data_IF_589555350660
#
_entry.id   IF_589555350660
#
_cell.length_a   1.000
_cell.length_b   1.000
_cell.length_c   1.000
_cell.angle_alpha   90.00
_cell.angle_beta   90.00
_cell.angle_gamma   90.00
#
_symmetry.space_group_name_H-M   'P 1'
#
loop_
_entity.id
_entity.type
_entity.pdbx_description
1 polymer ?
#
# COMPACT_ATOMS: atom_id res chain seq x y z
N UNK A 1 19.57 45.40 -25.48
CA UNK A 1 18.60 46.01 -23.65
C UNK A 1 17.30 45.52 -23.65
N UNK A 2 16.96 44.31 -23.11
CA UNK A 2 18.01 43.60 -22.06
C UNK A 2 17.42 41.81 -22.65
N UNK A 3 18.20 41.34 -22.42
CA UNK A 3 17.79 39.23 -22.47
C UNK A 3 17.91 39.30 -21.26
N UNK A 4 16.47 38.27 -20.61
CA UNK A 4 16.12 37.49 -19.77
C UNK A 4 16.22 36.02 -20.60
N UNK A 5 16.88 35.43 -20.37
CA UNK A 5 17.26 33.88 -20.62
C UNK A 5 16.45 33.30 -19.61
N UNK A 6 15.35 32.47 -19.46
CA UNK A 6 15.23 31.28 -18.74
C UNK A 6 15.08 30.15 -20.00
N UNK A 7 16.39 29.19 -19.69
CA UNK A 7 16.32 28.08 -19.96
C UNK A 7 16.10 27.06 -18.96
N UNK A 8 15.18 26.08 -19.68
CA UNK A 8 14.89 25.11 -18.45
C UNK A 8 16.19 23.73 -18.93
N UNK A 9 16.72 23.11 -18.86
CA UNK A 9 17.01 21.48 -18.78
C UNK A 9 17.11 20.65 -18.05
N UNK A 10 16.38 19.66 -18.01
CA UNK A 10 16.46 18.20 -17.64
C UNK A 10 17.63 17.45 -16.79
N UNK A 11 17.59 16.56 -16.06
CA UNK A 11 17.49 15.28 -15.51
C UNK A 11 16.97 14.69 -14.42
N UNK A 12 16.45 13.75 -14.42
CA UNK A 12 16.62 12.41 -14.52
C UNK A 12 16.98 11.95 -13.56
N UNK A 13 16.42 11.05 -12.51
CA UNK A 13 15.90 10.15 -12.15
C UNK A 13 16.77 9.40 -11.11
N UNK A 14 17.00 8.68 -9.79
CA UNK A 14 16.69 7.86 -9.46
C UNK A 14 16.63 7.03 -7.69
N UNK A 15 15.71 6.97 -7.26
CA UNK A 15 15.47 5.77 -6.26
C UNK A 15 16.12 5.01 -6.01
N UNK A 16 16.68 5.00 -4.45
CA UNK A 16 16.14 4.18 -3.58
C UNK A 16 16.69 3.86 -2.14
N UNK A 17 16.19 3.46 -1.24
CA UNK A 17 16.35 3.35 0.77
C UNK A 17 16.48 4.02 1.64
N UNK A 18 15.63 4.30 2.10
CA UNK A 18 15.67 5.27 3.65
C UNK A 18 16.50 3.95 4.19
N UNK A 19 17.82 4.54 4.45
CA UNK A 19 18.80 4.54 5.53
C UNK A 19 18.78 5.86 6.14
N UNK A 20 18.81 5.43 7.33
CA UNK A 20 18.59 6.59 8.91
C UNK A 20 20.28 7.31 8.30
N UNK A 21 20.36 8.02 7.59
CA UNK A 21 21.44 8.58 7.63
C UNK A 21 21.46 9.98 9.17
N UNK A 22 22.51 9.75 10.30
CA UNK A 22 22.86 10.28 10.88
C UNK A 22 24.01 11.29 10.05
N UNK A 23 23.41 12.76 10.55
CA UNK A 23 23.97 13.81 10.11
C UNK A 23 25.20 14.47 10.58
N UNK A 24 26.03 13.88 9.89
CA UNK A 24 27.99 14.28 10.76
C UNK A 24 27.73 15.94 10.02
N UNK A 25 27.59 16.56 11.45
CA UNK A 25 28.23 18.29 11.31
C UNK A 25 29.82 18.01 11.22
N UNK A 26 29.87 18.22 10.29
CA UNK A 26 31.70 19.14 10.06
C UNK A 26 31.80 20.42 9.46
N UNK A 27 31.98 21.30 10.63
CA UNK A 27 32.41 22.15 10.82
C UNK A 27 33.39 22.29 10.54
N UNK A 28 33.77 23.25 8.66
CA UNK A 28 34.60 23.55 8.01
C UNK A 28 35.42 24.99 8.47
N UNK A 29 36.83 25.41 9.15
CA UNK A 29 37.17 26.58 9.44
C UNK A 29 37.44 26.66 8.41
N UNK A 30 37.31 27.99 7.84
CA UNK A 30 38.22 28.93 6.66
C UNK A 30 39.52 29.59 7.27
N UNK A 31 40.73 29.38 7.27
CA UNK A 31 41.88 30.30 7.12
C UNK A 31 41.94 31.01 5.90
N UNK A 32 42.23 32.25 6.39
CA UNK A 32 42.73 33.21 5.69
C UNK A 32 43.06 34.21 6.26
N UNK A 33 44.69 34.31 6.12
CA UNK A 33 45.21 35.60 5.40
C UNK A 33 46.85 35.48 6.68
N UNK A 34 47.83 35.85 5.39
CA UNK A 34 49.20 35.73 5.82
C UNK A 34 49.94 36.96 5.63
N UNK A 35 49.51 38.02 6.63
CA UNK A 35 50.67 39.19 6.92
C UNK A 35 50.17 40.20 8.29
N UNK A 36 51.50 39.61 9.03
CA UNK A 36 51.28 41.19 10.30
C UNK A 36 52.41 40.66 11.29
N UNK A 37 53.75 41.28 10.21
CA UNK A 37 54.86 41.46 10.66
C UNK A 37 55.23 43.04 11.53
N UNK A 38 55.58 42.80 12.73
CA UNK A 38 55.98 43.54 13.69
C UNK A 38 54.23 44.22 14.06
N UNK A 39 54.80 43.89 15.38
CA UNK A 39 54.57 44.55 16.83
C UNK A 39 55.45 44.31 17.97
N UNK A 40 56.54 45.55 18.20
CA UNK A 40 57.15 45.00 19.33
C UNK A 40 55.95 45.68 20.62
N UNK A 41 56.02 44.37 21.41
CA UNK A 41 55.14 44.48 22.20
C UNK A 41 55.29 45.65 23.87
N UNK A 42 54.58 47.09 23.99
CA UNK A 42 54.92 47.19 25.31
C UNK A 42 55.00 46.65 26.89
N UNK A 43 55.78 46.66 27.51
CA UNK A 43 56.24 45.96 28.62
C UNK A 43 54.75 45.71 29.72
N UNK A 44 53.59 46.43 29.09
CA UNK A 44 52.34 45.82 29.72
C UNK A 44 51.85 44.28 29.55
N UNK A 45 52.27 43.93 27.92
CA UNK A 45 51.76 43.21 27.27
C UNK A 45 52.00 41.42 27.74
N UNK A 46 53.86 41.62 28.07
CA UNK A 46 54.73 40.83 28.73
C UNK A 46 54.18 40.68 30.16
N UNK A 47 53.73 41.37 31.25
CA UNK A 47 52.73 41.67 31.81
C UNK A 47 50.92 40.51 31.96
N UNK A 48 50.42 41.01 30.91
CA UNK A 48 48.92 40.45 30.44
C UNK A 48 49.12 38.57 29.63
N UNK A 49 50.10 38.19 29.07
CA UNK A 49 50.41 37.31 28.33
C UNK A 49 51.22 36.27 30.16
N UNK A 50 51.57 37.29 31.38
CA UNK A 50 52.33 36.36 32.06
C UNK A 50 51.23 36.31 33.08
N UNK A 51 49.90 36.59 33.22
CA UNK A 51 48.82 36.85 33.64
C UNK A 51 48.04 35.70 33.65
N UNK A 52 47.78 35.85 31.76
CA UNK A 52 47.76 35.08 31.04
C UNK A 52 47.53 33.15 30.92
N UNK A 53 49.15 33.33 31.19
CA UNK A 53 49.23 31.47 31.92
C UNK A 53 49.57 31.11 33.13
N UNK A 54 49.02 31.99 34.22
CA UNK A 54 48.46 31.62 35.12
C UNK A 54 47.09 31.43 35.30
N UNK A 55 45.95 31.97 33.90
CA UNK A 55 44.62 30.81 33.90
C UNK A 55 44.37 29.89 33.16
N UNK A 56 45.80 30.06 32.28
CA UNK A 56 45.88 28.84 31.12
C UNK A 56 46.12 27.70 31.49
N UNK A 57 46.22 27.41 32.80
CA UNK A 57 46.11 25.96 33.24
C UNK A 57 44.69 25.26 33.51
N UNK A 58 44.01 26.13 33.87
CA UNK A 58 42.84 25.39 33.98
C UNK A 58 41.76 25.52 32.54
N UNK A 59 42.36 26.33 31.82
CA UNK A 59 41.15 26.76 30.69
C UNK A 59 41.98 25.02 29.99
N UNK A 60 43.42 24.99 29.92
CA UNK A 60 43.81 23.58 29.14
C UNK A 60 43.39 22.65 29.94
N UNK A 61 43.26 22.43 31.03
CA UNK A 61 42.95 21.28 31.74
C UNK A 61 41.45 20.99 31.29
N UNK A 62 40.88 21.97 31.57
CA UNK A 62 39.02 21.80 30.87
C UNK A 62 39.28 20.89 29.37
N UNK A 63 40.30 21.43 28.82
CA UNK A 63 39.95 21.43 27.57
C UNK A 63 40.76 20.16 27.09
N UNK A 64 41.39 19.45 28.42
CA UNK A 64 41.93 18.21 27.49
C UNK A 64 41.29 17.26 28.38
N UNK A 65 40.19 17.33 29.32
CA UNK A 65 38.97 16.81 30.30
C UNK A 65 37.96 16.54 28.69
N UNK A 66 37.87 18.04 28.04
CA UNK A 66 36.61 17.49 27.22
C UNK A 66 36.95 16.52 25.89
N UNK A 67 38.15 16.66 25.96
CA UNK A 67 39.18 15.83 24.56
C UNK A 67 39.19 14.66 25.26
N UNK A 68 39.39 14.06 26.00
CA UNK A 68 39.03 12.92 26.82
C UNK A 68 37.51 12.29 26.52
N UNK A 69 36.56 13.13 27.44
CA UNK A 69 35.42 12.58 27.12
C UNK A 69 34.79 12.50 25.13
N UNK A 70 35.16 13.33 24.64
CA UNK A 70 35.10 13.10 22.99
C UNK A 70 35.55 11.68 22.73
N UNK A 71 36.87 11.88 22.90
CA UNK A 71 37.35 10.44 22.36
C UNK A 71 36.59 9.39 23.35
N UNK A 72 36.56 8.93 24.40
CA UNK A 72 35.27 7.76 25.02
C UNK A 72 34.17 7.71 24.44
N UNK A 73 33.72 8.99 24.07
CA UNK A 73 32.00 8.90 23.41
C UNK A 73 32.36 8.44 22.25
N UNK A 74 33.52 8.66 21.23
CA UNK A 74 34.00 8.34 19.75
C UNK A 74 33.81 6.76 20.20
N UNK A 75 34.79 6.19 20.97
CA UNK A 75 35.16 4.74 21.21
C UNK A 75 33.75 3.90 21.85
N UNK A 76 32.64 4.72 22.48
CA UNK A 76 31.56 3.65 23.15
C UNK A 76 30.63 3.70 21.88
N UNK A 77 30.74 5.12 21.00
CA UNK A 77 29.71 5.67 19.65
C UNK A 77 30.10 3.57 18.68
N UNK A 78 31.46 3.44 18.76
CA UNK A 78 31.86 2.66 17.64
C UNK A 78 31.56 1.13 18.18
N UNK A 79 31.65 1.22 19.64
CA UNK A 79 31.20 -0.45 20.08
C UNK A 79 30.07 -0.19 20.26
N UNK A 80 28.93 0.51 20.53
CA UNK A 80 27.60 0.62 20.02
C UNK A 80 27.39 -0.05 18.63
N UNK A 81 27.96 0.91 17.95
CA UNK A 81 27.64 -0.07 16.55
C UNK A 81 27.87 -1.20 16.07
N UNK A 82 29.04 -1.65 16.56
CA UNK A 82 29.68 -3.25 16.41
C UNK A 82 28.48 -3.93 17.32
N UNK A 83 27.77 -3.92 18.52
CA UNK A 83 26.89 -4.38 19.01
C UNK A 83 25.45 -4.36 18.12
N UNK A 84 25.15 -3.14 17.55
CA UNK A 84 23.81 -3.01 16.90
C UNK A 84 24.26 -4.19 15.27
N UNK A 85 25.29 -4.08 14.66
CA UNK A 85 25.57 -5.10 13.76
C UNK A 85 25.55 -6.73 14.38
N UNK A 86 26.13 -7.27 14.93
CA UNK A 86 25.77 -8.10 15.93
C UNK A 86 24.19 -8.63 15.97
N UNK A 87 23.34 -7.25 16.52
CA UNK A 87 22.00 -7.95 16.83
C UNK A 87 21.31 -8.18 15.59
N UNK A 88 21.39 -7.32 14.79
CA UNK A 88 20.82 -7.14 13.15
C UNK A 88 21.11 -8.85 12.74
N UNK A 89 22.51 -8.85 12.83
CA UNK A 89 22.78 -10.21 11.99
C UNK A 89 21.92 -11.33 12.84
N UNK A 90 21.99 -11.26 14.30
CA UNK A 90 21.32 -12.10 15.11
C UNK A 90 19.44 -11.97 14.47
N UNK A 91 18.84 -10.89 14.49
CA UNK A 91 17.71 -10.76 14.37
C UNK A 91 17.47 -11.31 12.31
N UNK A 92 18.67 -11.23 11.51
CA UNK A 92 18.47 -11.92 10.44
C UNK A 92 18.48 -13.16 10.44
N UNK A 93 19.30 -14.20 11.04
CA UNK A 93 19.09 -15.18 11.53
C UNK A 93 17.99 -15.80 12.01
N UNK A 94 17.23 -15.00 12.66
CA UNK A 94 15.79 -15.79 13.50
C UNK A 94 14.85 -15.57 13.05
N UNK A 95 14.98 -14.36 11.60
CA UNK A 95 13.68 -14.55 10.82
C UNK A 95 13.92 -15.62 9.58
N UNK A 96 14.96 -15.99 9.68
CA UNK A 96 15.67 -17.13 8.28
C UNK A 96 14.64 -18.57 9.07
N UNK A 97 15.17 -18.46 10.56
CA UNK A 97 14.59 -19.57 11.21
C UNK A 97 12.88 -19.88 11.35
N UNK A 98 12.32 -18.54 11.77
CA UNK A 98 10.99 -18.72 11.75
C UNK A 98 10.35 -18.36 10.24
N UNK A 99 11.33 -18.71 9.17
CA UNK A 99 10.50 -18.32 8.02
C UNK A 99 10.60 -19.74 7.33
N UNK A 100 11.40 -20.83 7.60
CA UNK A 100 12.08 -22.31 7.28
C UNK A 100 10.59 -22.65 8.58
N UNK A 101 10.23 -22.75 9.91
CA UNK A 101 9.44 -23.51 10.71
C UNK A 101 8.08 -23.00 9.68
N UNK A 102 7.50 -21.55 10.06
CA UNK A 102 6.50 -21.12 9.48
C UNK A 102 6.38 -21.93 7.70
N UNK A 103 7.14 -22.09 6.80
CA UNK A 103 7.35 -22.69 5.78
C UNK A 103 6.58 -24.62 5.68
N UNK A 104 7.19 -24.74 6.71
CA UNK A 104 7.10 -26.66 7.03
C UNK A 104 5.78 -26.33 7.61
N UNK A 105 5.12 -25.65 8.49
CA UNK A 105 3.87 -25.83 9.16
C UNK A 105 2.65 -25.36 8.35
N UNK A 106 2.80 -24.62 7.36
CA UNK A 106 2.21 -24.19 6.30
C UNK A 106 1.84 -25.01 4.81
N UNK A 107 2.63 -25.25 4.76
CA UNK A 107 2.98 -26.36 4.05
C UNK A 107 1.99 -27.46 2.97
N UNK A 108 1.36 -27.87 4.00
CA UNK A 108 0.00 -28.91 3.81
C UNK A 108 -1.27 -27.99 3.88
N UNK A 109 -1.62 -26.56 4.15
CA UNK A 109 -2.59 -25.48 3.84
C UNK A 109 -2.06 -24.88 2.37
N UNK A 110 -0.81 -24.49 2.25
CA UNK A 110 -0.48 -24.17 1.16
C UNK A 110 -0.62 -25.04 0.00
N UNK A 111 -0.48 -26.69 0.22
CA UNK A 111 -0.72 -27.49 -1.08
C UNK A 111 -2.10 -27.17 -1.34
N UNK A 112 -2.85 -27.55 -0.37
CA UNK A 112 -4.56 -27.22 -0.49
C UNK A 112 -5.25 -26.29 -1.14
N UNK A 113 -4.51 -25.12 -0.54
CA UNK A 113 -5.18 -23.79 -0.98
C UNK A 113 -4.48 -23.64 -2.50
N UNK A 114 -3.66 -24.19 -3.08
CA UNK A 114 -2.95 -24.41 -4.39
C UNK A 114 -3.60 -24.87 -4.97
N UNK A 115 -4.07 -26.43 -4.86
CA UNK A 115 -4.91 -27.05 -5.94
C UNK A 115 -6.36 -26.64 -6.27
N UNK A 116 -6.78 -25.89 -4.54
CA UNK A 116 -8.26 -25.35 -5.33
C UNK A 116 -8.00 -24.45 -6.18
N UNK A 117 -7.00 -23.23 -6.20
CA UNK A 117 -6.54 -22.43 -6.77
C UNK A 117 -6.57 -22.53 -8.30
N UNK A 118 -5.63 -23.27 -8.61
CA UNK A 118 -5.52 -24.45 -9.70
C UNK A 118 -7.16 -25.13 -10.35
N UNK A 119 -7.69 -25.42 -9.79
CA UNK A 119 -8.94 -26.27 -9.91
C UNK A 119 -10.05 -25.16 -10.47
N UNK A 120 -9.79 -23.93 -9.44
CA UNK A 120 -11.69 -23.58 -9.39
C UNK A 120 -11.30 -21.78 -9.84
N UNK A 121 -10.23 -21.13 -10.01
CA UNK A 121 -10.07 -19.96 -9.83
C UNK A 121 -9.15 -19.91 -11.13
N UNK A 122 -10.12 -18.54 -12.06
CA UNK A 122 -9.63 -18.52 -13.25
C UNK A 122 -8.17 -17.45 -12.99
N UNK A 123 -7.32 -17.51 -14.11
CA UNK A 123 -6.85 -16.71 -14.85
C UNK A 123 -6.67 -15.28 -14.63
N UNK A 124 -5.54 -14.13 -14.98
CA UNK A 124 -5.94 -12.78 -15.00
C UNK A 124 -6.72 -12.33 -15.79
N UNK A 125 -6.02 -13.02 -16.77
CA UNK A 125 -7.15 -12.77 -18.73
C UNK A 125 -8.45 -12.92 -18.26
N UNK A 126 -8.49 -14.37 -18.52
CA UNK A 126 -9.95 -15.15 -18.37
C UNK A 126 -10.78 -14.43 -17.25
N UNK A 127 -10.45 -14.13 -16.61
CA UNK A 127 -11.28 -13.75 -15.27
C UNK A 127 -11.75 -12.18 -15.77
N UNK A 128 -10.72 -10.97 -16.72
CA UNK A 128 -11.60 -10.07 -17.16
C UNK A 128 -12.38 -10.38 -18.14
N UNK A 129 -11.68 -11.01 -19.48
CA UNK A 129 -12.70 -11.20 -20.34
C UNK A 129 -14.15 -11.95 -20.48
N UNK A 130 -14.20 -12.69 -18.88
CA UNK A 130 -15.32 -13.10 -18.93
C UNK A 130 -16.27 -11.97 -18.20
N UNK A 131 -15.43 -11.15 -17.23
CA UNK A 131 -16.26 -10.15 -16.88
C UNK A 131 -17.07 -9.09 -17.73
N UNK A 132 -16.06 -8.49 -18.79
CA UNK A 132 -16.41 -8.03 -20.17
C UNK A 132 -17.56 -8.42 -21.00
N UNK A 133 -17.12 -9.72 -21.18
CA UNK A 133 -17.89 -10.27 -22.53
C UNK A 133 -19.14 -10.88 -22.06
N UNK A 134 -19.22 -11.60 -20.77
CA UNK A 134 -20.87 -12.04 -19.90
C UNK A 134 -21.49 -10.69 -19.32
N UNK A 135 -20.62 -9.92 -19.48
CA UNK A 135 -21.41 -8.79 -18.16
C UNK A 135 -21.75 -9.09 -16.97
N UNK A 136 -20.64 -10.09 -16.41
CA UNK A 136 -20.81 -10.34 -14.73
C UNK A 136 -20.94 -9.37 -14.00
N UNK A 137 -21.24 -8.75 -12.92
CA UNK A 137 -20.79 -8.29 -11.78
C UNK A 137 -19.91 -9.01 -11.30
N UNK A 138 -18.79 -8.04 -10.50
CA UNK A 138 -17.61 -8.58 -9.96
C UNK A 138 -17.74 -8.39 -8.84
N UNK A 139 -17.28 -9.01 -7.83
CA UNK A 139 -17.24 -8.66 -6.26
C UNK A 139 -16.10 -10.15 -6.00
N UNK A 140 -15.39 -8.69 -5.54
CA UNK A 140 -13.51 -9.49 -4.89
C UNK A 140 -13.49 -9.93 -3.51
N UNK A 141 -13.21 -11.30 -3.11
CA UNK A 141 -12.91 -10.84 -1.92
C UNK A 141 -10.63 -10.85 -1.70
N UNK A 142 -10.37 -10.13 -0.74
CA UNK A 142 -9.06 -9.81 -0.54
C UNK A 142 -8.94 -10.60 0.97
N UNK A 143 -7.80 -10.46 1.90
CA UNK A 143 -7.64 -10.86 3.09
C UNK A 143 -7.98 -10.01 3.42
N UNK A 144 -8.32 -8.73 3.70
CA UNK A 144 -9.65 -8.01 4.83
C UNK A 144 -10.90 -8.66 4.77
N UNK A 145 -11.55 -9.06 3.68
CA UNK A 145 -12.96 -9.68 3.63
C UNK A 145 -12.84 -11.03 4.56
N UNK A 146 -12.03 -11.86 3.56
CA UNK A 146 -11.92 -12.89 4.23
C UNK A 146 -11.66 -13.00 5.85
N UNK A 147 -10.81 -12.32 6.36
CA UNK A 147 -10.52 -12.17 7.82
C UNK A 147 -11.59 -11.93 8.47
N UNK A 148 -12.33 -10.42 7.95
CA UNK A 148 -13.36 -10.20 8.66
C UNK A 148 -14.20 -11.28 8.77
N UNK A 149 -15.09 -12.09 7.70
CA UNK A 149 -15.88 -13.34 7.10
C UNK A 149 -15.72 -14.28 8.72
N UNK A 150 -14.28 -14.59 8.49
CA UNK A 150 -14.20 -15.97 9.21
C UNK A 150 -13.94 -15.27 10.77
N UNK A 151 -13.26 -13.92 11.41
CA UNK A 151 -12.93 -13.76 12.51
C UNK A 151 -13.75 -12.77 13.23
N UNK A 152 -14.57 -13.19 14.46
CA UNK A 152 -15.64 -12.05 14.57
C UNK A 152 -15.23 -10.83 15.38
N UNK A 153 -13.66 -11.18 15.96
CA UNK A 153 -12.93 -10.06 16.64
C UNK A 153 -12.20 -8.95 15.79
N UNK A 154 -12.05 -9.29 14.53
CA UNK A 154 -11.22 -8.95 13.50
C UNK A 154 -12.05 -7.61 12.75
N UNK A 155 -11.26 -6.39 12.95
CA UNK A 155 -11.27 -5.19 12.53
C UNK A 155 -10.47 -4.52 10.81
N UNK A 156 -10.58 -3.90 10.37
CA UNK A 156 -10.21 -3.09 9.48
C UNK A 156 -9.85 -1.73 9.93
N UNK A 157 -9.03 -0.86 9.76
CA UNK A 157 -8.44 0.58 10.08
C UNK A 157 -9.74 1.52 9.40
N UNK A 158 -10.73 0.92 8.69
CA UNK A 158 -11.66 1.88 7.64
C UNK A 158 -13.09 0.85 7.69
N UNK A 159 -13.28 -0.11 8.19
CA UNK A 159 -14.27 -0.76 8.50
C UNK A 159 -14.60 -2.20 9.55
N UNK A 160 -15.15 -1.31 10.92
CA UNK A 160 -15.30 -2.70 11.40
C UNK A 160 -16.30 -4.03 11.47
N UNK A 161 -15.77 -5.08 11.80
CA UNK A 161 -16.46 -6.17 11.83
C UNK A 161 -18.10 -6.47 12.24
N UNK A 162 -18.78 -6.92 11.97
CA UNK A 162 -19.83 -7.13 12.78
C UNK A 162 -20.72 -8.36 12.14
N UNK A 163 -21.75 -8.90 13.02
CA UNK A 163 -22.08 -10.47 12.88
C UNK A 163 -23.03 -10.15 11.51
N UNK A 164 -23.70 -9.05 10.90
CA UNK A 164 -24.41 -9.14 9.41
C UNK A 164 -23.57 -9.03 8.56
N UNK A 165 -22.36 -8.08 8.85
CA UNK A 165 -21.46 -8.08 7.45
C UNK A 165 -20.78 -9.29 7.47
N UNK A 166 -20.02 -10.17 8.50
CA UNK A 166 -20.06 -11.34 8.20
C UNK A 166 -20.49 -12.81 7.63
N UNK A 167 -22.06 -12.42 7.73
CA UNK A 167 -23.26 -13.13 7.52
C UNK A 167 -23.37 -12.62 5.70
N UNK A 168 -23.64 -11.46 5.53
CA UNK A 168 -23.19 -11.44 3.79
C UNK A 168 -22.53 -11.60 2.74
N UNK A 169 -21.01 -11.43 3.81
CA UNK A 169 -19.91 -11.89 3.31
C UNK A 169 -19.98 -13.00 2.77
N UNK A 170 -20.03 -14.18 4.10
CA UNK A 170 -19.59 -15.24 3.47
C UNK A 170 -21.35 -15.64 2.54
N UNK A 171 -22.34 -15.08 2.36
CA UNK A 171 -23.52 -15.48 1.43
C UNK A 171 -22.70 -14.96 -0.27
N UNK A 172 -21.98 -14.48 0.05
CA UNK A 172 -21.60 -13.87 -0.99
C UNK A 172 -20.63 -14.57 -1.62
N UNK A 173 -19.51 -14.98 -0.72
CA UNK A 173 -18.63 -15.93 -1.37
C UNK A 173 -19.19 -17.32 -1.13
N UNK A 174 -20.48 -17.77 -0.81
CA UNK A 174 -21.07 -19.21 -0.96
C UNK A 174 -22.13 -19.38 -1.96
N UNK A 175 -22.43 -18.05 -2.96
CA UNK A 175 -23.31 -17.65 -4.00
C UNK A 175 -24.63 -17.88 -3.17
N UNK A 176 -24.70 -17.86 -1.93
CA UNK A 176 -26.39 -17.79 -1.40
C UNK A 176 -27.16 -16.81 -1.63
N UNK A 177 -28.01 -16.90 -2.24
CA UNK A 177 -29.19 -16.61 -3.00
C UNK A 177 -28.45 -15.30 -4.31
N UNK A 178 -27.14 -15.59 -4.76
CA UNK A 178 -26.75 -15.10 -5.73
C UNK A 178 -26.52 -15.67 -6.81
N UNK A 179 -27.08 -15.36 -8.34
CA UNK A 179 -26.95 -16.50 -9.60
C UNK A 179 -25.51 -16.56 -10.21
N UNK A 180 -25.26 -16.97 -10.61
CA UNK A 180 -23.74 -17.27 -10.79
C UNK A 180 -23.32 -16.69 -12.16
N UNK A 181 -24.74 -16.71 -13.37
CA UNK A 181 -24.99 -16.21 -14.42
C UNK A 181 -24.76 -14.38 -14.65
N UNK A 182 -24.62 -13.99 -13.26
CA UNK A 182 -25.20 -12.53 -12.96
C UNK A 182 -23.54 -11.72 -12.31
N UNK A 183 -22.97 -12.87 -11.36
CA UNK A 183 -22.17 -12.37 -10.68
C UNK A 183 -20.88 -13.14 -10.64
N UNK A 184 -19.94 -13.27 -10.98
CA UNK A 184 -18.46 -13.38 -10.85
C UNK A 184 -17.61 -13.06 -9.13
N UNK A 185 -17.67 -13.86 -8.08
CA UNK A 185 -16.95 -13.72 -7.26
C UNK A 185 -15.53 -14.14 -7.37
N UNK A 186 -14.88 -12.94 -7.17
CA UNK A 186 -13.26 -12.75 -7.07
C UNK A 186 -12.71 -13.72 -5.73
N UNK A 187 -12.27 -14.62 -6.21
CA UNK A 187 -10.87 -15.42 -4.74
C UNK A 187 -9.69 -14.77 -4.51
N UNK A 188 -8.76 -14.86 -3.51
CA UNK A 188 -7.65 -14.29 -3.62
C UNK A 188 -6.65 -14.61 -4.65
N UNK A 189 -5.48 -14.37 -5.02
CA UNK A 189 -4.71 -15.04 -5.80
C UNK A 189 -4.00 -15.68 -5.18
N UNK A 190 -3.15 -16.81 -5.45
CA UNK A 190 -2.12 -17.78 -4.83
C UNK A 190 -0.90 -16.88 -4.44
N UNK A 191 -0.55 -15.76 -3.34
CA UNK A 191 0.41 -15.77 -2.97
C UNK A 191 1.20 -16.01 -2.43
N UNK A 192 2.78 -16.31 -1.92
CA UNK A 192 3.94 -17.47 -0.90
C UNK A 192 4.51 -16.31 0.18
N UNK A 193 3.95 -15.38 0.37
CA UNK A 193 4.94 -14.35 1.05
C UNK A 193 4.17 -14.39 2.16
N UNK A 194 5.01 -14.21 3.24
CA UNK A 194 4.83 -14.73 4.97
C UNK A 194 3.18 -13.94 5.31
N UNK A 195 3.11 -13.01 4.75
CA UNK A 195 1.81 -12.40 5.25
C UNK A 195 0.76 -13.21 4.59
N UNK A 196 0.55 -13.21 3.00
CA UNK A 196 -0.29 -14.30 2.51
C UNK A 196 -0.39 -15.73 3.47
N UNK A 197 0.62 -16.09 3.62
CA UNK A 197 0.91 -17.74 4.35
C UNK A 197 0.05 -17.94 5.45
N UNK A 198 0.26 -16.62 6.49
CA UNK A 198 -0.53 -16.55 7.72
C UNK A 198 -1.71 -16.54 7.64
N UNK A 199 -2.37 -15.44 6.37
CA UNK A 199 -3.73 -15.30 6.17
C UNK A 199 -4.20 -17.08 5.29
N UNK A 200 -3.75 -17.55 4.82
CA UNK A 200 -4.17 -19.32 4.69
C UNK A 200 -4.16 -19.93 5.64
N UNK A 201 -2.96 -20.21 6.33
CA UNK A 201 -2.83 -20.80 7.53
C UNK A 201 -4.30 -20.08 8.36
N UNK A 202 -4.47 -19.44 8.18
CA UNK A 202 -5.74 -18.71 9.89
C UNK A 202 -6.80 -19.14 9.19
N UNK A 203 -7.40 -19.12 7.59
CA UNK A 203 -8.43 -19.05 7.05
C UNK A 203 -9.00 -20.52 6.42
N UNK A 204 -7.75 -20.77 5.91
CA UNK A 204 -8.11 -22.14 5.16
C UNK A 204 -8.76 -23.05 5.70
N UNK A 205 -8.27 -23.51 7.40
CA UNK A 205 -9.04 -24.47 7.70
C UNK A 205 -10.80 -24.77 7.73
N UNK A 206 -11.35 -23.44 7.71
CA UNK A 206 -12.67 -23.16 8.04
C UNK A 206 -13.20 -22.64 6.56
N UNK A 207 -12.53 -22.19 5.48
CA UNK A 207 -12.63 -21.76 4.31
C UNK A 207 -13.22 -22.76 3.59
N UNK A 208 -12.44 -24.03 3.29
CA UNK A 208 -12.45 -24.99 2.56
C UNK A 208 -13.57 -26.34 2.82
N UNK A 209 -14.24 -25.85 4.15
CA UNK A 209 -15.68 -26.26 4.39
C UNK A 209 -16.87 -25.69 3.84
N UNK A 210 -17.06 -24.57 3.68
CA UNK A 210 -18.45 -23.57 3.48
C UNK A 210 -17.62 -23.43 1.82
N UNK A 211 -16.62 -23.69 0.98
CA UNK A 211 -16.73 -23.36 -0.54
C UNK A 211 -17.30 -24.16 -1.17
N UNK A 212 -18.25 -23.75 -1.86
CA UNK A 212 -18.71 -25.07 -2.89
C UNK A 212 -17.74 -25.14 -3.71
N UNK A 213 -18.45 -26.46 -4.12
CA UNK A 213 -17.39 -27.12 -5.15
C UNK A 213 -17.38 -27.53 -6.70
N UNK A 214 -18.70 -26.90 -6.95
CA UNK A 214 -18.93 -27.00 -8.68
C UNK A 214 -19.03 -25.21 -8.94
N UNK A 215 -18.40 -24.51 -8.00
CA UNK A 215 -18.10 -23.14 -8.60
C UNK A 215 -16.62 -22.79 -9.23
N UNK A 216 -16.82 -21.89 -10.44
CA UNK A 216 -15.55 -21.25 -10.90
C UNK A 216 -15.90 -19.68 -10.52
N UNK A 217 -14.20 -19.55 -9.78
CA UNK A 217 -13.93 -17.94 -9.22
C UNK A 217 -12.95 -17.37 -10.27
N UNK A 218 -13.32 -15.95 -10.67
CA UNK A 218 -12.51 -15.53 -10.65
C UNK A 218 -11.26 -14.88 -10.15
N UNK A 219 -9.94 -14.02 -10.22
CA UNK A 219 -9.17 -13.64 -9.40
C UNK A 219 -9.07 -12.16 -9.19
N UNK A 220 -9.49 -12.21 -8.01
CA UNK A 220 -9.83 -11.00 -6.87
C UNK A 220 -8.42 -9.60 -7.30
N UNK A 221 -7.38 -10.19 -7.35
CA UNK A 221 -6.38 -9.13 -7.45
C UNK A 221 -6.23 -8.59 -8.95
N UNK A 222 -7.12 -8.66 -10.05
CA UNK A 222 -6.78 -7.89 -11.52
C UNK A 222 -7.19 -6.51 -11.02
N UNK A 223 -7.20 -5.63 -9.99
CA UNK A 223 -7.26 -4.64 -9.39
C UNK A 223 -6.16 -4.54 -8.72
N UNK A 224 -5.01 -5.03 -8.35
CA UNK A 224 -3.85 -4.43 -7.44
C UNK A 224 -2.58 -4.88 -8.45
N UNK A 225 -1.18 -3.88 -8.34
CA UNK A 225 0.33 -4.16 -8.38
C UNK A 225 0.66 -5.29 -9.42
N UNK A 226 0.15 -6.54 -8.93
CA UNK A 226 0.50 -7.67 -9.33
C UNK A 226 -0.38 -8.67 -10.67
N UNK A 227 -1.10 -7.49 -10.91
CA UNK A 227 -1.93 -7.91 -12.35
C UNK A 227 -1.43 -6.84 -13.40
N UNK A 228 -1.08 -5.68 -13.14
CA UNK A 228 -0.50 -5.13 -14.18
C UNK A 228 1.46 -5.40 -14.16
N UNK A 229 1.96 -5.78 -13.03
CA UNK A 229 3.00 -6.37 -13.14
C UNK A 229 3.52 -7.56 -14.15
N UNK A 230 2.23 -8.70 -13.65
CA UNK A 230 2.26 -9.50 -14.65
C UNK A 230 1.63 -9.31 -16.57
N UNK A 231 0.64 -8.75 -16.29
CA UNK A 231 0.19 -8.68 -17.49
C UNK A 231 0.70 -7.66 -18.76
N UNK A 232 1.40 -6.51 -17.60
CA UNK A 232 1.51 -5.42 -18.12
C UNK A 232 0.80 -4.65 -19.17
N UNK A 233 1.07 -4.16 -20.54
CA UNK A 233 -0.17 -2.94 -20.78
C UNK A 233 -1.31 -3.61 -21.41
N UNK A 234 -1.25 -4.74 -21.62
CA UNK A 234 -2.10 -5.69 -22.13
C UNK A 234 -3.30 -6.05 -21.03
N UNK A 235 -3.41 -5.89 -19.94
CA UNK A 235 -3.72 -5.50 -18.53
C UNK A 235 -4.84 -4.13 -18.29
N UNK A 236 -3.72 -3.43 -19.16
CA UNK A 236 -4.71 -2.00 -19.39
C UNK A 236 -6.00 -2.16 -19.96
N UNK A 237 -5.42 -2.85 -21.31
CA UNK A 237 -6.50 -3.37 -22.82
C UNK A 237 -7.65 -3.87 -21.91
N UNK A 238 -7.46 -4.74 -21.49
CA UNK A 238 -8.28 -5.71 -21.08
C UNK A 238 -9.29 -5.41 -19.81
N UNK A 239 -8.83 -3.98 -18.98
CA UNK A 239 -9.65 -3.51 -18.17
C UNK A 239 -10.15 -1.84 -19.07
N UNK A 240 -9.95 -1.44 -20.27
CA UNK A 240 -10.76 -0.98 -21.28
C UNK A 240 -12.07 -1.40 -22.06
N UNK A 241 -11.70 -2.69 -22.15
CA UNK A 241 -12.72 -3.42 -22.98
C UNK A 241 -13.84 -3.57 -21.43
N UNK A 242 -13.64 -3.40 -20.25
CA UNK A 242 -15.15 -4.21 -19.61
C UNK A 242 -15.90 -2.45 -19.94
N UNK A 243 -15.46 -1.22 -19.66
CA UNK A 243 -16.26 -0.09 -19.66
C UNK A 243 -16.37 0.66 -20.98
N UNK A 244 -15.66 -0.13 -21.96
CA UNK A 244 -15.44 0.99 -23.38
C UNK A 244 -17.07 1.33 -23.62
N UNK A 245 -17.15 2.89 -24.08
CA UNK A 245 -18.02 3.30 -24.25
C UNK A 245 -19.54 3.45 -23.45
N UNK A 246 -19.22 3.08 -22.03
CA UNK A 246 -20.04 2.79 -20.96
C UNK A 246 -20.72 4.09 -20.22
N UNK A 247 -21.87 4.37 -19.92
CA UNK A 247 -22.23 5.54 -18.68
C UNK A 247 -21.90 4.95 -17.55
N UNK A 248 -20.89 5.11 -16.74
CA UNK A 248 -20.16 4.89 -15.36
C UNK A 248 -20.87 5.45 -14.14
N UNK A 249 -21.32 4.99 -13.21
CA UNK A 249 -21.86 6.21 -11.86
C UNK A 249 -20.77 4.94 -11.14
N UNK A 250 -19.56 5.78 -10.34
CA UNK A 250 -18.76 5.60 -9.55
C UNK A 250 -19.46 5.32 -7.89
N UNK A 251 -18.97 4.42 -7.16
CA UNK A 251 -19.35 4.57 -6.06
C UNK A 251 -17.99 4.42 -5.37
N UNK A 252 -17.78 5.57 -4.64
CA UNK A 252 -17.06 5.84 -3.64
C UNK A 252 -17.24 6.15 -2.33
N UNK A 253 -15.88 6.41 -1.30
CA UNK A 253 -16.45 6.99 -0.26
C UNK A 253 -16.06 8.47 -0.49
N UNK A 254 -17.00 9.25 0.57
CA UNK A 254 -16.69 10.47 0.26
C UNK A 254 -15.18 10.66 0.91
N UNK A 255 -14.29 11.84 -0.55
CA UNK A 255 -12.97 12.42 -0.21
C UNK A 255 -12.14 10.65 -0.17
N UNK A 256 -12.88 9.48 -0.85
CA UNK A 256 -11.62 8.29 -0.89
C UNK A 256 -10.30 9.02 -2.12
N UNK A 257 -9.27 7.94 -2.21
CA UNK A 257 -8.24 8.37 -2.60
C UNK A 257 -8.15 7.93 -4.23
N UNK A 258 -9.81 7.32 -4.60
CA UNK A 258 -9.88 6.53 -5.92
C UNK A 258 -10.04 7.86 -6.81
N UNK A 259 -9.25 7.70 -7.97
CA UNK A 259 -9.30 8.71 -9.25
C UNK A 259 -9.42 7.96 -10.25
N UNK A 260 -10.11 8.54 -11.27
CA UNK A 260 -10.49 8.35 -12.27
C UNK A 260 -9.55 8.81 -13.76
N UNK A 261 -8.12 7.70 -13.59
CA UNK A 261 -6.93 8.07 -14.31
C UNK A 261 -7.46 8.02 -15.57
N UNK A 262 -7.04 8.87 -16.42
CA UNK A 262 -7.37 8.80 -18.15
C UNK A 262 -6.89 7.34 -19.14
N UNK A 263 -5.92 7.02 -18.52
CA UNK A 263 -5.13 5.95 -19.01
C UNK A 263 -5.97 4.63 -18.90
N UNK A 264 -6.68 4.69 -17.84
CA UNK A 264 -7.19 3.06 -17.53
C UNK A 264 -9.19 4.14 -18.18
N UNK A 265 -9.66 4.97 -18.31
CA UNK A 265 -10.73 5.20 -17.89
C UNK A 265 -11.67 6.37 -19.31
N UNK A 266 -10.68 7.08 -20.09
CA UNK A 266 -10.89 7.90 -20.93
C UNK A 266 -11.69 7.44 -22.15
N UNK A 267 -12.42 6.37 -22.07
CA UNK A 267 -13.15 5.51 -23.09
C UNK A 267 -13.97 5.31 -22.70
N UNK A 268 -14.61 5.70 -21.39
CA UNK A 268 -15.97 5.86 -21.14
C UNK A 268 -16.66 6.88 -21.48
N UNK A 269 -18.32 6.59 -21.84
CA UNK A 269 -18.70 7.36 -22.53
C UNK A 269 -19.26 8.69 -21.33
N UNK A 270 -19.41 8.65 -20.00
CA UNK A 270 -19.70 9.70 -19.35
C UNK A 270 -19.32 9.23 -18.04
N UNK A 271 -19.05 10.33 -16.83
CA UNK A 271 -18.98 9.38 -15.21
C UNK A 271 -19.67 10.30 -14.43
N UNK A 272 -20.50 9.51 -13.12
CA UNK A 272 -20.98 10.22 -12.21
C UNK A 272 -20.69 9.70 -10.83
N UNK A 273 -21.06 10.42 -10.13
CA UNK A 273 -20.76 9.87 -8.70
C UNK A 273 -21.98 9.59 -7.44
N UNK A 274 -21.74 8.43 -6.87
CA UNK A 274 -22.68 8.37 -6.00
C UNK A 274 -21.47 7.85 -4.64
N UNK A 275 -21.92 8.95 -3.83
CA UNK A 275 -20.67 8.87 -2.77
C UNK A 275 -21.62 8.45 -1.52
N UNK A 276 -20.73 7.27 -0.75
CA UNK A 276 -20.68 6.73 0.61
C UNK A 276 -19.80 6.71 1.70
N UNK A 277 -20.73 6.39 3.01
CA UNK A 277 -19.31 6.52 4.31
C UNK A 277 -17.83 6.53 3.94
N UNK A 278 -17.16 7.30 4.18
CA UNK A 278 -15.35 6.89 4.03
C UNK A 278 -14.89 5.83 4.68
N UNK A 279 -15.61 5.66 5.77
CA UNK A 279 -15.20 4.32 6.64
C UNK A 279 -16.37 3.53 7.59
N UNK A 280 -16.48 2.35 7.75
CA UNK A 280 -18.00 1.65 8.28
C UNK A 280 -18.78 1.93 7.33
N UNK A 281 -18.40 2.00 5.68
CA UNK A 281 -19.79 1.99 4.67
C UNK A 281 -20.38 1.17 4.55
N UNK A 282 -20.21 -0.13 4.99
CA UNK A 282 -21.34 -1.36 5.63
C UNK A 282 -22.79 -0.74 5.75
N UNK A 283 -22.72 -0.33 6.86
CA UNK A 283 -24.13 0.47 7.61
C UNK A 283 -24.79 1.34 6.60
N UNK A 284 -24.05 1.90 5.35
CA UNK A 284 -24.66 2.97 4.43
C UNK A 284 -25.60 2.07 2.93
N UNK A 285 -24.92 0.84 2.93
CA UNK A 285 -25.25 -0.17 1.97
C UNK A 285 -27.01 0.16 1.22
N UNK A 286 -27.66 0.35 2.40
CA UNK A 286 -28.94 0.63 2.20
C UNK A 286 -29.56 2.11 1.45
N UNK A 287 -28.94 2.87 1.83
CA UNK A 287 -29.07 4.20 1.09
C UNK A 287 -28.83 3.87 -0.48
N UNK A 288 -27.19 3.61 -0.22
CA UNK A 288 -26.51 3.10 -2.01
C UNK A 288 -27.16 2.65 -2.63
N UNK A 289 -27.61 1.40 -2.24
CA UNK A 289 -28.41 0.34 -3.10
C UNK A 289 -29.54 1.08 -3.44
N UNK A 290 -30.32 1.68 -2.85
CA UNK A 290 -31.61 2.59 -3.21
C UNK A 290 -31.60 3.97 -4.17
N UNK A 291 -30.66 4.66 -3.79
CA UNK A 291 -30.22 5.29 -4.80
C UNK A 291 -29.90 4.93 -6.21
N UNK A 292 -28.67 3.99 -5.99
CA UNK A 292 -28.41 3.11 -6.98
C UNK A 292 -29.74 2.59 -8.22
N UNK A 293 -30.37 2.18 -7.60
CA UNK A 293 -31.69 1.42 -8.13
C UNK A 293 -32.58 2.29 -9.26
N UNK A 294 -32.73 4.05 -8.70
CA UNK A 294 -33.08 4.46 -9.37
C UNK A 294 -32.34 5.38 -10.39
N UNK A 295 -31.21 5.06 -10.39
CA UNK A 295 -30.24 5.31 -11.68
C UNK A 295 -30.59 4.69 -12.99
N UNK A 296 -31.59 5.23 -13.95
CA UNK A 296 -31.58 4.39 -15.12
C UNK A 296 -30.64 4.73 -16.32
N UNK A 297 -29.64 5.96 -15.90
CA UNK A 297 -28.51 6.00 -17.19
C UNK A 297 -27.24 6.01 -16.61
N UNK A 298 -27.35 4.54 -15.49
CA UNK A 298 -26.12 4.13 -15.55
C UNK A 298 -25.99 2.95 -16.08
N UNK A 299 -24.98 2.51 -16.90
CA UNK A 299 -24.79 0.90 -17.70
C UNK A 299 -23.58 0.11 -17.02
N UNK A 300 -23.27 1.18 -15.72
CA UNK A 300 -22.09 -0.09 -15.09
C UNK A 300 -21.77 0.71 -13.92
N UNK A 301 -21.85 0.03 -13.03
CA UNK A 301 -21.71 0.66 -11.35
C UNK A 301 -20.10 0.17 -11.22
N UNK A 302 -19.19 1.36 -11.32
CA UNK A 302 -18.01 1.49 -10.41
C UNK A 302 -17.45 1.17 -9.16
N UNK A 303 -17.36 0.28 -8.47
CA UNK A 303 -16.95 0.44 -6.55
C UNK A 303 -15.62 0.50 -6.01
N UNK A 304 -15.43 1.37 -5.69
CA UNK A 304 -14.46 1.49 -4.47
C UNK A 304 -14.95 1.88 -2.74
N UNK A 305 -15.24 0.79 -2.41
CA UNK A 305 -15.93 1.12 -1.01
C UNK A 305 -15.64 -0.19 -0.15
N UNK A 306 -14.11 -1.26 -0.48
CA UNK A 306 -13.59 -2.00 0.78
C UNK A 306 -14.80 -3.32 0.70
N UNK A 307 -14.91 -3.86 2.02
CA UNK A 307 -15.64 -4.81 2.12
C UNK A 307 -17.46 -4.65 2.01
N UNK A 308 -17.47 -3.33 2.58
CA UNK A 308 -19.20 -2.93 1.62
C UNK A 308 -19.21 -2.60 0.10
N UNK A 309 -17.96 -2.54 -0.64
CA UNK A 309 -17.83 -2.90 -1.94
C UNK A 309 -18.39 -4.30 -2.71
N UNK A 310 -17.86 -5.44 -1.91
CA UNK A 310 -17.91 -6.55 -2.30
C UNK A 310 -19.28 -6.77 -2.16
N UNK A 311 -19.86 -6.02 -0.82
CA UNK A 311 -21.46 -6.88 -0.92
C UNK A 311 -22.28 -5.72 -1.55
N UNK A 312 -22.23 -4.62 -1.62
CA UNK A 312 -23.11 -3.53 -2.83
C UNK A 312 -22.89 -4.34 -4.33
N UNK A 313 -21.74 -4.36 -4.58
CA UNK A 313 -21.80 -5.27 -6.05
C UNK A 313 -22.26 -6.37 -6.24
N UNK A 314 -22.74 -7.40 -5.58
CA UNK A 314 -23.76 -8.14 -4.90
C UNK A 314 -25.02 -8.29 -5.26
N UNK A 315 -25.25 -7.08 -4.40
CA UNK A 315 -26.49 -6.59 -4.02
C UNK A 315 -27.20 -6.13 -5.33
N UNK A 316 -26.01 -5.19 -6.20
CA UNK A 316 -26.43 -4.73 -7.35
C UNK A 316 -26.79 -5.83 -8.64
N UNK A 317 -25.92 -6.48 -9.10
CA UNK A 317 -26.19 -7.46 -9.30
C UNK A 317 -27.50 -8.81 -9.28
N UNK A 318 -27.92 -8.88 -8.20
CA UNK A 318 -29.17 -9.22 -7.62
C UNK A 318 -30.34 -8.89 -8.14
N UNK A 319 -30.36 -6.99 -8.20
CA UNK A 319 -31.32 -6.34 -9.15
C UNK A 319 -30.79 -6.10 -10.02
N UNK A 320 -29.80 -6.92 -10.73
CA UNK A 320 -30.18 -6.71 -12.33
C UNK A 320 -28.94 -5.46 -12.68
N UNK A 321 -28.40 -4.94 -11.69
CA UNK A 321 -27.47 -3.65 -12.31
C UNK A 321 -26.17 -4.85 -12.32
N UNK A 322 -25.43 -4.13 -13.55
CA UNK A 322 -23.82 -4.77 -13.80
C UNK A 322 -23.10 -3.34 -12.91
N UNK A 323 -22.22 -4.34 -11.77
CA UNK A 323 -21.26 -3.80 -11.06
C UNK A 323 -20.14 -4.18 -10.63
N UNK A 324 -18.97 -3.29 -10.99
CA UNK A 324 -17.91 -4.24 -10.89
C UNK A 324 -16.99 -3.55 -9.28
N UNK A 325 -16.36 -4.52 -8.33
CA UNK A 325 -15.85 -4.02 -7.16
C UNK A 325 -14.46 -3.39 -7.83
N UNK A 326 -13.92 -2.41 -8.29
CA UNK A 326 -12.46 -1.85 -8.56
C UNK A 326 -11.17 -1.70 -7.39
N UNK A 327 -11.70 -1.43 -6.20
CA UNK A 327 -11.08 -1.69 -5.09
C UNK A 327 -10.15 -0.37 -5.29
N UNK A 328 -8.88 -0.55 -5.41
CA UNK A 328 -7.76 0.20 -5.21
C UNK A 328 -7.52 0.27 -6.59
N UNK A 329 -7.73 -0.29 -7.60
CA UNK A 329 -7.34 -0.04 -9.25
C UNK A 329 -6.74 0.78 -9.65
N UNK A 330 -6.73 2.05 -9.58
CA UNK A 330 -6.00 3.43 -10.35
C UNK A 330 -4.99 3.61 -9.64
N UNK A 331 -5.38 3.26 -7.86
CA UNK A 331 -3.65 3.49 -7.20
C UNK A 331 -2.78 2.24 -7.48
N UNK A 332 -2.95 1.19 -7.91
CA UNK A 332 -2.24 -0.18 -8.11
C UNK A 332 -1.64 0.23 -9.66
N UNK A 333 -2.37 0.36 -10.96
CA UNK A 333 -1.95 1.20 -11.92
C UNK A 333 -1.19 2.18 -11.80
N UNK A 334 -1.01 3.17 -11.18
CA UNK A 334 0.24 4.14 -10.90
C UNK A 334 1.29 3.73 -10.35
N UNK A 335 1.13 2.42 -9.00
CA UNK A 335 2.11 2.21 -8.36
C UNK A 335 3.17 0.99 -9.59
N UNK A 336 2.15 0.39 -10.68
CA UNK A 336 2.94 -0.38 -11.57
C UNK A 336 3.75 0.55 -12.45
N UNK A 337 3.01 1.31 -13.08
CA UNK A 337 3.74 2.15 -14.29
C UNK A 337 3.90 3.47 -13.79
N UNK A 338 3.97 4.06 -13.02
CA UNK A 338 4.83 5.28 -12.44
C UNK A 338 5.46 5.46 -11.57
N UNK A 339 5.43 4.12 -10.99
CA UNK A 339 6.13 4.16 -9.70
C UNK A 339 6.19 4.71 -8.69
N UNK A 340 4.53 5.35 -8.35
CA UNK A 340 4.43 5.68 -6.74
C UNK A 340 4.46 4.75 -5.69
N UNK A 341 4.37 4.93 -4.84
CA UNK A 341 4.11 4.63 -3.50
C UNK A 341 2.82 3.60 -3.29
N UNK A 342 2.38 2.53 -2.02
CA UNK A 342 1.20 2.12 -2.01
C UNK A 342 0.43 3.13 -1.36
N UNK A 343 -0.94 2.73 -2.02
CA UNK A 343 -2.16 3.33 -2.10
C UNK A 343 -2.22 3.53 -0.95
N UNK A 344 -1.77 3.28 0.27
CA UNK A 344 -2.69 3.05 1.74
C UNK A 344 -1.57 4.63 2.50
N UNK A 345 -0.63 4.48 1.56
CA UNK A 345 0.26 5.64 1.68
C UNK A 345 -0.25 7.40 1.23
N UNK A 346 -0.39 7.04 0.05
CA UNK A 346 -1.33 8.62 -0.33
C UNK A 346 -2.17 9.35 0.27
N UNK A 347 -1.95 10.64 0.43
CA UNK A 347 -2.89 11.82 0.87
C UNK A 347 -4.54 11.37 0.33
N UNK A 348 -5.14 12.13 1.29
CA UNK A 348 -6.85 11.53 0.91
C UNK A 348 -6.82 12.69 -0.07
N UNK A 349 -8.06 12.25 -1.03
CA UNK A 349 -8.13 13.66 -1.79
C UNK A 349 -9.07 15.05 -1.04
N UNK A 350 -8.67 15.91 -1.36
CA UNK A 350 -9.11 17.05 -0.89
C UNK A 350 -10.08 17.47 -1.93
N UNK A 351 -11.25 17.68 -2.00
CA UNK A 351 -12.47 18.20 -2.97
C UNK A 351 -11.76 19.52 -3.79
#
# INVERSE_FOLDING_TARGET
MDATVILSARRSVHMHSRSCVVTSHRAAIHTSDPDASHLEFPMGVRSYLSNRLRQGGVQTKLLREIRQELVKMQATNAAMATQLKKVNKHLERTRQVEEVIRFSLSEKVLHEVTRFSEESVLDFETTLRRVAKERLSFARFGDGELRIMLNPDYNLGFQAGSAPLRRDLQAVLTYQNYDQDRLLVGFPYLFRSPHWQKVWSDSWPRLREILPRDVQYGVAHVSRPIFFGQVGALGVDLWREVWDGQRVCVVTGRGSRFTMVDELFDNVASVDYLYSEPRNAYGDIGRVLEEAERLDDADLFLVSLGPAGTILTAELSRIGKWAIDIGHLSASYEQAFKGAGEPEDRPVSSE
#
